data_IF_515158551068
#
_entry.id   IF_515158551068
#
_cell.length_a   1.000
_cell.length_b   1.000
_cell.length_c   1.000
_cell.angle_alpha   90.00
_cell.angle_beta   90.00
_cell.angle_gamma   90.00
#
_symmetry.space_group_name_H-M   'P 1'
#
loop_
_entity.id
_entity.type
_entity.pdbx_description
1 polymer ?
#
# COMPACT_ATOMS: atom_id res chain seq x y z
N UNK A 1 -21.71 -11.32 -27.78
CA UNK A 1 -21.73 -10.93 -26.17
C UNK A 1 -21.00 -9.87 -25.80
N UNK A 2 -21.58 -8.45 -25.35
CA UNK A 2 -21.13 -7.27 -24.60
C UNK A 2 -19.72 -7.28 -24.17
N UNK A 3 -18.68 -6.81 -24.28
CA UNK A 3 -17.41 -6.28 -23.75
C UNK A 3 -17.63 -5.69 -22.20
N UNK A 4 -17.03 -6.65 -21.73
CA UNK A 4 -17.60 -6.13 -19.72
C UNK A 4 -16.72 -4.44 -19.81
N UNK A 5 -16.73 -3.73 -19.13
CA UNK A 5 -16.37 -2.38 -18.93
C UNK A 5 -15.28 -2.95 -17.85
N UNK A 6 -14.23 -2.13 -17.95
CA UNK A 6 -13.44 -2.93 -16.38
C UNK A 6 -13.85 -2.24 -15.22
N UNK A 7 -15.13 -1.80 -15.04
CA UNK A 7 -15.42 -1.34 -13.67
C UNK A 7 -16.71 -2.37 -13.54
N UNK A 8 -17.24 -3.02 -14.82
CA UNK A 8 -17.79 -4.03 -13.79
C UNK A 8 -17.10 -5.69 -14.15
N UNK A 9 -16.18 -5.48 -14.57
CA UNK A 9 -14.93 -6.72 -14.26
C UNK A 9 -14.49 -6.74 -12.58
N UNK A 10 -13.81 -5.15 -12.32
CA UNK A 10 -13.48 -5.41 -10.63
C UNK A 10 -14.59 -4.89 -9.94
N UNK A 11 -15.83 -5.06 -10.25
CA UNK A 11 -16.66 -5.19 -9.10
C UNK A 11 -16.77 -7.08 -9.22
N UNK A 12 -16.78 -7.66 -10.09
CA UNK A 12 -16.89 -8.94 -9.53
C UNK A 12 -15.61 -9.87 -8.69
N UNK A 13 -14.48 -8.57 -8.55
CA UNK A 13 -13.54 -9.20 -8.22
C UNK A 13 -13.37 -8.26 -6.43
N UNK A 14 -14.16 -7.53 -6.54
CA UNK A 14 -14.24 -6.91 -4.77
C UNK A 14 -14.37 -7.43 -3.46
N UNK A 15 -13.56 -7.76 -2.91
CA UNK A 15 -13.54 -8.83 -1.49
C UNK A 15 -14.31 -8.07 -0.91
N UNK A 16 -13.80 -6.56 -0.26
CA UNK A 16 -14.31 -5.71 0.63
C UNK A 16 -14.31 -3.90 0.31
N UNK A 17 -15.11 -3.47 0.89
CA UNK A 17 -15.08 -1.93 0.40
C UNK A 17 -15.77 -1.15 2.20
N UNK A 18 -14.80 -0.77 3.09
CA UNK A 18 -14.82 -0.75 4.26
C UNK A 18 -14.05 0.40 4.65
N UNK A 19 -15.25 1.38 4.84
CA UNK A 19 -13.95 2.71 5.79
C UNK A 19 -12.84 3.07 4.96
N UNK A 20 -13.20 3.50 4.19
CA UNK A 20 -11.80 3.54 2.87
C UNK A 20 -11.26 2.85 2.60
N UNK A 21 -11.10 1.52 2.64
CA UNK A 21 -10.49 0.37 2.39
C UNK A 21 -10.98 -0.97 1.48
N UNK A 22 -10.64 -0.97 0.29
CA UNK A 22 -11.12 -1.36 -1.02
C UNK A 22 -9.75 -2.41 -0.96
N UNK A 23 -10.43 -3.85 -1.38
CA UNK A 23 -9.20 -4.76 -1.42
C UNK A 23 -10.42 -5.59 -2.66
N UNK A 24 -9.49 -6.03 -3.82
CA UNK A 24 -10.00 -6.87 -4.47
C UNK A 24 -8.96 -7.91 -4.89
N UNK A 25 -9.48 -9.18 -4.98
CA UNK A 25 -8.80 -10.63 -4.97
C UNK A 25 -8.85 -10.83 -6.64
N UNK A 26 -7.67 -11.83 -6.86
CA UNK A 26 -7.44 -11.88 -8.09
C UNK A 26 -7.18 -11.37 -9.19
N UNK A 27 -6.16 -10.06 -8.87
CA UNK A 27 -6.21 -9.20 -9.51
C UNK A 27 -4.82 -9.43 -10.84
N UNK A 28 -3.72 -9.45 -9.69
CA UNK A 28 -2.44 -9.92 -10.25
C UNK A 28 -2.16 -11.32 -10.12
N UNK A 29 -2.10 -11.94 -12.13
CA UNK A 29 -1.89 -12.86 -12.43
C UNK A 29 -0.39 -13.52 -11.33
N UNK A 30 -0.65 -14.99 -11.18
CA UNK A 30 0.20 -15.34 -10.59
C UNK A 30 1.66 -15.62 -10.93
N UNK A 31 1.80 -15.71 -12.57
CA UNK A 31 3.51 -15.70 -13.52
C UNK A 31 3.65 -14.35 -12.99
N UNK A 32 3.36 -13.13 -12.88
CA UNK A 32 3.86 -11.91 -12.24
C UNK A 32 4.18 -12.09 -10.97
N UNK A 33 3.34 -12.63 -9.93
CA UNK A 33 3.24 -12.96 -8.59
C UNK A 33 4.98 -13.86 -8.17
N UNK A 34 4.70 -14.56 -9.24
CA UNK A 34 6.14 -16.09 -8.95
C UNK A 34 6.95 -15.51 -9.69
N UNK A 35 7.13 -13.85 -10.47
CA UNK A 35 8.54 -13.32 -11.09
C UNK A 35 9.04 -12.66 -9.85
N UNK A 36 8.32 -11.89 -9.12
CA UNK A 36 8.59 -10.78 -7.89
C UNK A 36 9.19 -11.64 -7.21
N UNK A 37 8.43 -12.66 -6.82
CA UNK A 37 9.17 -13.37 -5.42
C UNK A 37 10.40 -13.89 -5.41
N UNK A 38 10.57 -14.60 -7.07
CA UNK A 38 11.90 -15.00 -7.28
C UNK A 38 12.88 -13.88 -7.53
N UNK A 39 12.73 -13.05 -7.87
CA UNK A 39 13.41 -11.60 -8.38
C UNK A 39 13.65 -11.12 -6.72
N UNK A 40 13.06 -11.13 -5.74
CA UNK A 40 13.49 -10.36 -4.74
C UNK A 40 14.61 -11.00 -3.74
N UNK A 41 14.36 -12.61 -4.12
CA UNK A 41 14.77 -13.13 -3.47
C UNK A 41 16.41 -13.80 -3.86
N UNK A 42 16.72 -13.26 -5.22
CA UNK A 42 17.93 -13.58 -5.60
C UNK A 42 18.61 -11.76 -6.49
N UNK A 43 18.10 -10.53 -5.61
CA UNK A 43 18.21 -9.83 -5.42
C UNK A 43 19.48 -9.52 -4.34
N UNK A 44 19.92 -9.93 -3.56
CA UNK A 44 20.17 -9.97 -1.96
C UNK A 44 21.29 -8.72 -1.70
N UNK A 45 22.43 -8.13 -3.24
CA UNK A 45 23.00 -7.03 -2.89
C UNK A 45 22.49 -5.84 -2.67
N UNK A 46 21.12 -5.84 -3.47
CA UNK A 46 20.54 -4.72 -3.38
C UNK A 46 19.05 -4.38 -2.32
N UNK A 47 18.82 -5.85 -1.41
CA UNK A 47 17.90 -5.16 -0.66
C UNK A 47 18.40 -4.56 0.50
N UNK A 48 17.50 -3.53 1.04
CA UNK A 48 17.66 -3.20 2.48
C UNK A 48 17.32 -3.98 3.88
N UNK A 49 17.85 -4.30 4.07
CA UNK A 49 17.73 -5.14 5.51
C UNK A 49 17.38 -4.49 6.80
N UNK A 50 15.98 -4.24 6.83
CA UNK A 50 15.36 -3.71 7.69
C UNK A 50 15.37 -4.85 8.87
N UNK A 51 16.50 -4.54 10.29
CA UNK A 51 17.02 -5.21 11.42
C UNK A 51 16.48 -4.44 12.47
N UNK A 52 15.75 -3.84 12.41
CA UNK A 52 15.44 -3.09 13.97
C UNK A 52 14.25 -4.08 14.41
N UNK A 53 14.23 -4.67 15.38
CA UNK A 53 13.58 -5.92 15.75
C UNK A 53 12.26 -4.90 17.00
N UNK A 54 12.53 -3.67 17.24
CA UNK A 54 11.31 -2.45 17.65
C UNK A 54 10.24 -2.38 16.43
N UNK A 55 10.99 -1.85 15.66
CA UNK A 55 10.08 -0.95 14.39
C UNK A 55 9.57 -2.32 13.53
N UNK A 56 10.54 -3.17 12.87
CA UNK A 56 10.17 -4.12 11.42
C UNK A 56 11.33 -4.54 11.47
N UNK A 57 10.86 -5.76 10.92
CA UNK A 57 12.15 -6.75 10.55
C UNK A 57 11.63 -7.24 8.63
N UNK A 58 12.47 -6.91 7.60
CA UNK A 58 12.00 -7.36 6.40
C UNK A 58 12.83 -7.04 5.22
N UNK A 59 13.42 -7.50 4.35
CA UNK A 59 13.95 -7.58 3.27
C UNK A 59 12.99 -6.31 2.17
N UNK A 60 13.82 -5.70 1.72
CA UNK A 60 12.64 -4.48 1.08
C UNK A 60 13.64 -4.22 -0.65
N UNK A 61 13.32 -4.00 -1.60
CA UNK A 61 14.04 -3.80 -3.29
C UNK A 61 12.69 -2.72 -3.96
N UNK A 62 13.55 -1.12 -4.24
CA UNK A 62 12.83 -0.74 -4.70
C UNK A 62 12.86 -1.25 -6.58
N UNK A 63 11.71 -1.75 -6.57
CA UNK A 63 11.32 -2.47 -7.79
C UNK A 63 11.48 -1.56 -9.29
N UNK A 64 10.74 -0.42 -8.56
CA UNK A 64 10.66 1.12 -10.16
C UNK A 64 12.29 1.43 -10.62
N UNK A 65 13.07 1.20 -9.25
CA UNK A 65 14.87 1.71 -9.96
C UNK A 65 15.52 0.37 -10.65
N UNK A 66 15.17 -0.44 -10.63
CA UNK A 66 16.05 -1.35 -10.78
C UNK A 66 15.63 -2.85 -12.25
N UNK A 67 13.76 -2.73 -12.01
CA UNK A 67 13.26 -3.25 -13.01
C UNK A 67 11.65 -2.66 -13.61
N UNK A 68 12.17 -1.35 -13.93
CA UNK A 68 11.44 -0.37 -14.36
C UNK A 68 10.21 -0.93 -15.17
N UNK A 69 10.41 -1.82 -16.32
CA UNK A 69 9.07 -2.53 -16.86
C UNK A 69 8.59 -3.06 -16.25
N UNK A 70 8.66 -3.94 -15.34
CA UNK A 70 7.96 -4.72 -14.53
C UNK A 70 7.51 -4.09 -13.57
N UNK A 71 7.94 -3.19 -13.19
CA UNK A 71 7.16 -2.14 -12.32
C UNK A 71 5.94 -1.51 -12.96
N UNK A 72 6.26 -1.20 -13.90
CA UNK A 72 4.84 -0.73 -14.96
C UNK A 72 4.39 -1.71 -15.45
N UNK A 73 4.49 -2.72 -15.43
CA UNK A 73 3.24 -4.14 -15.89
C UNK A 73 2.27 -4.41 -14.46
N UNK A 74 3.32 -3.60 -13.21
CA UNK A 74 2.28 -3.99 -12.14
C UNK A 74 1.92 -3.11 -11.68
N UNK A 75 2.32 -1.73 -11.84
CA UNK A 75 1.61 -0.65 -11.57
C UNK A 75 0.28 -0.84 -12.62
N UNK A 76 -0.26 -1.21 -13.47
CA UNK A 76 -1.34 -1.10 -14.68
C UNK A 76 -2.50 -2.27 -13.83
N UNK A 77 -2.21 -2.58 -12.80
CA UNK A 77 -3.24 -3.79 -11.99
C UNK A 77 -3.87 -2.68 -10.99
N UNK A 78 -2.69 -2.24 -10.57
CA UNK A 78 -2.75 -1.34 -9.58
C UNK A 78 -3.32 -0.38 -9.76
N UNK A 79 -3.17 0.55 -10.76
CA UNK A 79 -3.54 1.86 -11.24
C UNK A 79 -5.37 1.37 -11.62
N UNK A 80 -5.63 0.29 -12.49
CA UNK A 80 -6.91 -0.32 -12.50
C UNK A 80 -7.82 0.04 -11.28
N UNK A 81 -6.95 -1.08 -10.31
CA UNK A 81 -7.62 -0.51 -8.85
C UNK A 81 -8.15 0.62 -8.81
N UNK A 82 -6.88 1.85 -8.42
CA UNK A 82 -6.94 2.67 -8.22
C UNK A 82 -8.10 3.64 -8.99
N UNK A 83 -8.15 3.40 -10.23
CA UNK A 83 -8.90 4.54 -10.99
C UNK A 83 -10.11 3.91 -10.81
N UNK A 84 -11.17 2.63 -10.22
CA UNK A 84 -12.36 2.40 -9.74
C UNK A 84 -12.34 3.03 -8.32
N UNK A 85 -11.38 2.91 -6.93
CA UNK A 85 -11.35 3.40 -6.12
C UNK A 85 -11.64 5.07 -5.98
N UNK A 86 -11.21 5.87 -7.30
CA UNK A 86 -10.78 7.54 -7.50
C UNK A 86 -12.46 7.60 -8.17
N UNK A 87 -12.88 6.55 -8.95
CA UNK A 87 -14.57 6.71 -9.53
C UNK A 87 -15.47 6.46 -7.71
N UNK A 88 -15.17 5.69 -7.17
CA UNK A 88 -16.18 6.05 -5.83
C UNK A 88 -15.94 6.84 -4.69
N UNK A 89 -14.60 7.05 -4.75
CA UNK A 89 -14.55 7.86 -3.99
C UNK A 89 -14.12 9.68 -4.76
N UNK A 90 -15.08 10.16 -5.13
CA UNK A 90 -15.08 10.53 -6.49
C UNK A 90 -13.95 12.13 -6.51
N UNK A 91 -13.91 12.73 -4.77
CA UNK A 91 -13.09 14.09 -4.48
C UNK A 91 -11.65 13.81 -4.96
N UNK A 92 -11.09 12.44 -4.95
CA UNK A 92 -10.22 12.48 -5.37
C UNK A 92 -9.09 12.74 -6.66
N UNK A 93 -10.04 12.57 -7.65
CA UNK A 93 -10.31 13.50 -8.99
C UNK A 93 -9.68 14.81 -8.48
N UNK A 94 -9.79 15.41 -8.17
CA UNK A 94 -9.42 16.83 -7.78
C UNK A 94 -7.68 16.93 -6.68
N UNK A 95 -6.67 16.10 -6.85
CA UNK A 95 -6.05 15.68 -6.88
C UNK A 95 -5.30 14.95 -7.78
N UNK A 96 -4.01 15.54 -8.84
CA UNK A 96 -3.21 15.29 -9.69
C UNK A 96 -2.26 13.62 -8.84
N UNK A 97 -2.63 12.77 -8.81
CA UNK A 97 -1.97 11.80 -7.81
C UNK A 97 -0.39 11.17 -8.65
N UNK A 98 -0.05 10.81 -8.12
CA UNK A 98 1.52 10.48 -9.43
C UNK A 98 1.65 9.10 -8.17
N UNK A 99 2.48 7.96 -9.04
CA UNK A 99 3.06 6.89 -7.94
C UNK A 99 4.30 7.27 -7.09
N UNK A 100 4.73 7.25 -6.10
CA UNK A 100 5.98 7.62 -5.79
C UNK A 100 6.93 6.54 -5.33
N UNK A 101 6.35 4.95 -5.55
CA UNK A 101 7.60 4.24 -5.40
C UNK A 101 6.98 3.12 -5.29
N UNK A 102 7.46 1.75 -5.78
CA UNK A 102 7.33 0.56 -5.37
C UNK A 102 8.06 -0.56 -5.07
N UNK A 103 7.87 -0.94 -3.71
CA UNK A 103 9.04 -1.97 -3.33
C UNK A 103 8.15 -3.40 -3.32
N UNK A 104 9.05 -4.25 -3.14
CA UNK A 104 8.82 -5.31 -2.70
C UNK A 104 9.73 -5.82 -1.71
N UNK A 105 8.88 -6.64 -0.58
CA UNK A 105 8.89 -6.50 0.57
C UNK A 105 8.58 -8.33 0.87
N UNK A 106 9.75 -9.31 1.42
CA UNK A 106 9.97 -10.26 2.16
C UNK A 106 9.89 -10.07 3.25
N UNK A 107 8.84 -10.91 4.11
CA UNK A 107 9.55 -10.96 5.10
C UNK A 107 9.05 -12.69 5.78
N UNK A 108 10.16 -12.47 6.77
CA UNK A 108 10.64 -14.34 7.41
C UNK A 108 9.46 -14.49 8.20
N UNK A 109 9.59 -15.71 8.58
CA UNK A 109 8.69 -16.13 9.63
C UNK A 109 8.82 -15.63 10.91
N UNK A 110 7.98 -15.00 11.37
CA UNK A 110 7.95 -14.25 12.83
C UNK A 110 8.50 -12.48 12.84
N UNK A 111 8.89 -12.49 11.65
CA UNK A 111 9.05 -11.36 11.70
C UNK A 111 7.78 -10.29 10.99
N UNK A 112 8.31 -8.64 10.49
CA UNK A 112 6.95 -7.99 10.19
C UNK A 112 7.54 -6.70 10.74
N UNK A 113 6.36 -5.88 10.48
CA UNK A 113 5.93 -4.37 10.77
C UNK A 113 5.26 -4.16 11.75
N UNK A 114 5.81 -4.40 13.00
CA UNK A 114 5.26 -4.70 14.33
C UNK A 114 3.92 -3.39 15.51
N UNK A 115 4.83 -2.28 14.46
CA UNK A 115 4.26 -1.04 15.00
C UNK A 115 2.95 -0.52 14.13
N UNK A 116 1.83 -0.01 14.96
CA UNK A 116 0.84 1.00 13.81
C UNK A 116 1.34 2.32 13.29
N UNK A 117 1.41 2.11 12.48
CA UNK A 117 1.84 3.75 11.46
C UNK A 117 0.79 3.89 10.39
N UNK A 118 0.89 5.38 9.97
CA UNK A 118 0.06 5.97 8.99
C UNK A 118 1.64 6.56 8.03
N UNK A 119 1.06 6.63 6.63
CA UNK A 119 2.07 7.07 5.76
C UNK A 119 2.30 7.94 5.69
N UNK A 120 1.68 9.15 5.77
CA UNK A 120 1.96 11.16 5.46
C UNK A 120 2.46 11.57 7.18
N UNK A 121 3.07 10.59 8.15
CA UNK A 121 3.23 11.66 9.42
C UNK A 121 4.42 11.70 9.89
N UNK A 122 5.09 12.42 8.38
CA UNK A 122 6.59 12.84 8.74
C UNK A 122 6.53 14.01 7.62
N UNK A 123 7.39 15.49 7.39
CA UNK A 123 7.43 16.31 6.51
C UNK A 123 7.67 15.36 5.40
N UNK A 124 7.97 14.38 5.02
CA UNK A 124 8.78 14.49 3.72
C UNK A 124 8.02 12.84 2.83
N UNK A 125 6.49 12.61 3.84
CA UNK A 125 5.98 11.98 3.42
C UNK A 125 4.16 12.49 3.36
N UNK A 126 4.21 13.67 3.85
CA UNK A 126 3.24 14.47 3.86
C UNK A 126 2.15 14.40 2.59
N UNK A 127 2.75 14.32 1.62
CA UNK A 127 2.21 14.16 0.42
C UNK A 127 1.56 13.30 -0.74
N UNK A 128 1.74 12.09 0.86
CA UNK A 128 1.18 10.99 0.66
C UNK A 128 -0.33 10.71 0.80
N UNK A 129 -1.45 10.40 -0.14
CA UNK A 129 -2.41 10.27 -0.19
C UNK A 129 -3.24 9.13 -0.17
N UNK A 130 -2.70 7.98 -0.75
CA UNK A 130 -3.13 6.75 -1.07
C UNK A 130 -1.88 5.59 -0.35
N UNK A 131 -2.19 4.56 0.20
CA UNK A 131 -1.01 3.45 -0.18
C UNK A 131 -1.80 2.49 -0.46
N UNK A 132 -0.86 1.70 -1.25
CA UNK A 132 -1.60 0.35 -1.75
C UNK A 132 -0.53 -1.25 -1.47
N UNK A 133 -1.01 -2.15 -1.61
CA UNK A 133 -0.29 -3.56 -1.25
C UNK A 133 -1.16 -4.37 -2.37
N UNK A 134 -0.10 -4.90 -3.15
CA UNK A 134 -0.45 -6.58 -3.07
C UNK A 134 0.10 -7.67 -2.69
N UNK A 135 -0.49 -8.69 -2.46
CA UNK A 135 0.20 -9.81 -1.83
C UNK A 135 0.65 -10.41 -2.73
N UNK A 136 1.87 -10.96 -2.77
CA UNK A 136 2.52 -11.96 -3.94
C UNK A 136 2.28 -13.32 -3.61
N UNK A 137 1.62 -14.32 -2.15
CA UNK A 137 1.60 -15.50 -2.21
C UNK A 137 0.89 -15.40 -1.17
N UNK A 138 0.14 -16.71 -1.04
CA UNK A 138 -0.83 -17.00 0.18
C UNK A 138 -0.03 -16.72 1.27
N UNK A 139 -0.56 -16.86 2.96
CA UNK A 139 -0.38 -17.38 4.14
C UNK A 139 -0.90 -17.98 4.58
N UNK A 140 -1.14 -19.24 5.46
CA UNK A 140 -1.84 -19.78 5.70
C UNK A 140 -2.25 -19.25 7.67
N UNK A 141 -1.57 -18.46 8.33
CA UNK A 141 -1.32 -18.54 9.48
C UNK A 141 -0.50 -17.17 9.91
N UNK A 142 -0.82 -16.02 9.86
CA UNK A 142 -0.54 -14.93 10.23
C UNK A 142 -0.30 -14.07 8.89
N UNK A 143 0.60 -12.82 9.25
CA UNK A 143 0.60 -12.16 8.26
C UNK A 143 -0.27 -11.12 7.79
N UNK A 144 -1.37 -10.87 8.48
CA UNK A 144 -1.84 -9.96 8.41
C UNK A 144 -2.22 -8.65 8.16
N UNK A 145 -2.49 -7.87 7.23
CA UNK A 145 -2.22 -6.52 7.36
C UNK A 145 -3.28 -5.87 8.41
N UNK A 146 -3.13 -5.36 9.68
CA UNK A 146 -4.28 -4.79 10.26
C UNK A 146 -4.01 -3.83 10.48
N UNK A 147 -5.73 -3.38 10.40
CA UNK A 147 -6.15 -1.52 10.79
C UNK A 147 -6.76 -1.67 11.98
N UNK A 148 -5.92 -0.61 12.91
CA UNK A 148 -6.50 -0.50 14.04
C UNK A 148 -8.09 0.11 14.35
N UNK A 149 -8.36 1.83 13.79
CA UNK A 149 -8.84 2.20 14.04
C UNK A 149 -10.67 1.01 13.40
N UNK A 150 -10.09 0.71 12.47
CA UNK A 150 -11.48 0.10 11.60
C UNK A 150 -11.64 -1.73 11.94
N UNK A 151 -10.65 -2.28 13.31
CA UNK A 151 -10.28 -2.88 13.47
C UNK A 151 -10.82 -4.33 12.71
N UNK A 152 -10.08 -4.06 11.32
CA UNK A 152 -10.20 -4.89 10.10
C UNK A 152 -8.79 -5.30 10.12
N UNK A 153 -8.72 -6.93 9.50
CA UNK A 153 -7.60 -7.74 9.57
C UNK A 153 -7.34 -8.22 7.95
N UNK A 154 -6.59 -8.03 7.08
CA UNK A 154 -6.93 -8.06 5.56
C UNK A 154 -5.91 -9.79 5.84
N UNK A 155 -6.08 -10.67 5.76
CA UNK A 155 -5.45 -11.96 4.91
C UNK A 155 -4.26 -11.97 3.91
N UNK A 156 -3.43 -12.69 3.92
CA UNK A 156 -2.62 -12.55 2.57
C UNK A 156 -3.50 -13.28 1.32
N UNK A 157 -3.59 -12.78 0.62
CA UNK A 157 -3.54 -14.01 -0.87
C UNK A 157 -3.54 -13.18 -1.98
N UNK A 158 -2.79 -14.30 -2.71
CA UNK A 158 -1.77 -14.19 -3.73
C UNK A 158 -2.87 -13.30 -4.85
N UNK A 159 -2.47 -12.22 -5.57
CA UNK A 159 -2.99 -11.56 -6.40
C UNK A 159 -3.85 -10.44 -5.64
N UNK A 160 -4.36 -10.91 -4.71
CA UNK A 160 -4.70 -9.43 -3.66
C UNK A 160 -4.54 -8.38 -3.94
N UNK A 161 -4.94 -7.37 -3.85
CA UNK A 161 -4.90 -5.44 -3.93
C UNK A 161 -5.68 -4.80 -3.21
N UNK A 162 -5.05 -4.39 -2.25
CA UNK A 162 -5.39 -3.68 -1.25
C UNK A 162 -5.28 -1.52 -1.41
N UNK A 163 -5.79 -1.15 -1.23
CA UNK A 163 -5.96 0.46 -1.39
C UNK A 163 -7.03 1.15 -0.31
N UNK A 164 -5.72 2.03 0.32
CA UNK A 164 -6.51 2.76 1.98
C UNK A 164 -5.96 4.24 1.90
N UNK A 165 -6.30 5.19 2.96
CA UNK A 165 -5.89 6.57 2.42
C UNK A 165 -4.68 6.16 3.41
N UNK A 166 -3.55 7.27 3.26
CA UNK A 166 -2.34 6.85 4.20
C UNK A 166 -2.15 7.79 5.42
N UNK A 167 -3.00 8.54 5.60
CA UNK A 167 -3.40 9.05 6.60
C UNK A 167 -3.23 8.79 8.22
N UNK A 168 -3.36 9.25 9.37
CA UNK A 168 -3.34 9.28 10.57
C UNK A 168 -4.78 8.34 10.73
N UNK A 169 -5.72 8.17 10.10
CA UNK A 169 -7.18 7.69 9.95
C UNK A 169 -6.58 6.51 9.68
N UNK A 170 -5.86 5.35 9.36
CA UNK A 170 -5.65 4.23 8.87
C UNK A 170 -4.27 3.57 9.13
N UNK A 171 -4.19 4.24 10.62
CA UNK A 171 -2.86 3.61 11.44
C UNK A 171 -3.00 1.66 10.91
N UNK A 172 -1.96 1.28 10.65
CA UNK A 172 -1.62 0.13 10.32
C UNK A 172 -0.60 -0.51 9.98
N UNK A 173 -0.52 -2.00 10.20
CA UNK A 173 0.81 -2.80 10.53
C UNK A 173 0.95 -4.06 9.96
N UNK A 174 1.87 -4.89 9.97
CA UNK A 174 2.34 -6.28 9.51
C UNK A 174 2.11 -7.15 10.70
N UNK A 175 1.00 -8.20 10.83
CA UNK A 175 1.48 -9.28 11.42
C UNK A 175 2.19 -10.36 10.96
N UNK A 176 3.24 -10.86 12.19
CA UNK A 176 4.19 -11.50 12.14
C UNK A 176 3.08 -12.86 10.69
N UNK A 177 4.16 -13.15 10.05
CA UNK A 177 3.66 -14.15 9.24
C UNK A 177 4.40 -15.67 10.15
N UNK A 178 3.56 -16.96 9.73
CA UNK A 178 3.93 -18.31 10.02
C UNK A 178 4.97 -19.15 8.85
N UNK A 179 5.07 -18.21 7.75
CA UNK A 179 5.94 -18.60 6.93
C UNK A 179 6.15 -17.15 6.11
N UNK A 180 6.83 -17.58 5.13
CA UNK A 180 7.43 -16.29 4.12
C UNK A 180 6.66 -15.86 2.96
N UNK A 181 6.19 -14.17 3.67
CA UNK A 181 5.30 -13.48 3.14
C UNK A 181 6.54 -12.45 2.10
N UNK A 182 5.57 -12.21 0.73
CA UNK A 182 5.77 -11.61 -0.03
C UNK A 182 4.90 -10.57 -0.32
N UNK A 183 5.33 -9.28 -0.53
CA UNK A 183 4.36 -7.88 -0.87
C UNK A 183 5.11 -7.56 -2.21
N UNK A 184 4.39 -6.69 -2.94
CA UNK A 184 4.49 -5.23 -3.40
C UNK A 184 3.80 -4.12 -3.07
N UNK A 185 4.44 -2.74 -2.31
CA UNK A 185 3.89 -1.87 -1.67
C UNK A 185 4.36 -0.87 -2.45
N UNK A 186 3.23 0.59 -2.45
CA UNK A 186 3.96 1.52 -2.55
C UNK A 186 2.58 3.03 -2.41
N UNK A 187 2.72 3.79 -2.96
CA UNK A 187 1.85 4.97 -2.85
C UNK A 187 1.50 6.03 -3.83
N UNK A 188 0.11 6.51 -3.50
CA UNK A 188 0.07 7.76 -4.72
C UNK A 188 0.30 9.05 -3.25
N UNK A 189 1.11 9.96 -4.26
CA UNK A 189 0.98 10.91 -3.89
C UNK A 189 0.56 12.18 -4.79
N UNK A 190 0.45 13.52 -3.88
CA UNK A 190 -0.18 14.56 -4.88
C UNK A 190 1.37 15.46 -4.76
N UNK A 191 1.09 15.85 -6.69
CA UNK A 191 2.15 16.87 -6.64
C UNK A 191 1.94 18.09 -6.08
N UNK A 192 1.89 18.92 -5.04
CA UNK A 192 1.42 19.82 -4.71
C UNK A 192 2.12 20.58 -3.72
N UNK A 193 3.30 21.49 -4.08
CA UNK A 193 4.17 22.37 -2.80
C UNK A 193 3.44 22.87 -2.14
N UNK A 194 2.85 22.57 -0.79
CA UNK A 194 2.14 23.68 0.04
C UNK A 194 2.93 24.82 0.33
N UNK A 195 2.44 26.32 0.01
CA UNK A 195 3.21 27.60 0.62
C UNK A 195 3.23 27.22 2.24
N UNK A 196 4.02 28.01 2.51
CA UNK A 196 4.93 27.48 4.30
C UNK A 196 3.72 28.23 4.95
N UNK A 197 2.78 27.84 5.07
CA UNK A 197 1.24 28.10 6.43
C UNK A 197 1.71 26.62 6.81
N UNK A 198 2.22 26.76 8.01
CA UNK A 198 2.35 25.40 8.41
C UNK A 198 1.26 26.37 9.62
N UNK A 199 0.12 25.01 10.04
CA UNK A 199 -0.74 24.92 11.18
C UNK A 199 -0.39 24.06 11.62
N UNK A 200 -0.24 25.36 13.39
CA UNK A 200 0.71 24.43 14.62
C UNK A 200 -0.72 24.40 15.63
N UNK A 201 -1.26 23.07 15.47
CA UNK A 201 -2.31 22.45 16.55
C UNK A 201 -2.15 22.74 17.89
N UNK A 202 -0.67 23.02 18.31
CA UNK A 202 -0.23 23.26 19.49
C UNK A 202 -0.13 24.80 19.96
N UNK A 203 -0.31 25.36 18.96
CA UNK A 203 -0.26 27.23 19.15
C UNK A 203 -1.79 27.36 20.16
N UNK A 204 -2.14 28.02 20.55
CA UNK A 204 -3.31 28.26 21.34
C UNK A 204 -3.95 29.20 20.29
N UNK A 205 -4.93 30.09 19.91
CA UNK A 205 -6.04 30.62 18.87
C UNK A 205 -5.61 31.45 19.48
N UNK A 206 -4.98 32.51 19.41
CA UNK A 206 -4.83 34.01 20.09
C UNK A 206 -6.64 35.02 19.65
N UNK A 207 -7.56 34.53 20.38
CA UNK A 207 -8.66 35.32 20.57
C UNK A 207 -9.08 36.21 21.62
N UNK A 208 -7.78 36.62 21.31
CA UNK A 208 -7.30 38.55 22.11
C UNK A 208 -9.31 39.18 21.21
N UNK A 209 -9.92 39.70 21.62
CA UNK A 209 -11.04 40.04 21.46
C UNK A 209 -11.01 41.49 20.85
N UNK A 210 -11.20 41.66 19.65
CA UNK A 210 -11.52 42.99 18.91
C UNK A 210 -13.02 43.64 19.66
#
# INVERSE_FOLDING_TARGET
MSKKTTRQILTEHEFLDQDFICVWDDIVPENLCGWLRNWVDNVSFINTDRSDPINGQDQQCALNIYESAVSNTLMEYVNTCASVYSEKYHYLKNFPLHTASTLIQKTKPKQGYHFFHGENVSYNSRNIILAWMVYLNDVDSGGETEFLYQQLKIKPKRGRVVIWPGSFTHLHRGNPPMSDKYIATGWYASAGGFEKHVFDPMKPLDISDD
#
